data_IF_587856277312
#
_entry.id   IF_587856277312
#
_cell.length_a   1.000
_cell.length_b   1.000
_cell.length_c   1.000
_cell.angle_alpha   90.00
_cell.angle_beta   90.00
_cell.angle_gamma   90.00
#
_symmetry.space_group_name_H-M   'P 1'
#
loop_
_entity.id
_entity.type
_entity.pdbx_description
1 polymer ?
#
# COMPACT_ATOMS: atom_id res chain seq x y z
N UNK A 1 -35.54 24.69 -13.12
CA UNK A 1 -35.25 23.00 -12.60
C UNK A 1 -33.92 22.74 -12.44
N UNK A 2 -34.06 23.21 -11.18
CA UNK A 2 -32.12 22.37 -10.80
C UNK A 2 -31.91 21.34 -11.08
N UNK A 3 -31.22 20.86 -11.91
CA UNK A 3 -30.65 19.48 -12.20
C UNK A 3 -29.76 19.21 -10.71
N UNK A 4 -30.88 17.50 -10.23
CA UNK A 4 -29.74 17.07 -9.34
C UNK A 4 -28.71 16.10 -10.05
N UNK A 5 -27.63 16.09 -9.29
CA UNK A 5 -26.51 15.03 -9.25
C UNK A 5 -26.66 14.16 -8.40
N UNK A 6 -25.90 13.35 -9.24
CA UNK A 6 -25.25 11.89 -8.13
C UNK A 6 -24.61 12.36 -7.10
N UNK A 7 -24.41 11.66 -5.42
CA UNK A 7 -24.09 11.95 -4.82
C UNK A 7 -22.09 11.86 -4.83
N UNK A 8 -21.76 10.49 -5.57
CA UNK A 8 -20.57 10.49 -5.79
C UNK A 8 -20.21 11.61 -6.86
N UNK A 9 -20.55 12.13 -7.86
CA UNK A 9 -20.23 13.39 -9.11
C UNK A 9 -20.13 14.26 -8.33
N UNK A 10 -21.04 14.79 -7.03
CA UNK A 10 -21.50 16.28 -6.31
C UNK A 10 -20.05 16.38 -5.56
N UNK A 11 -19.45 15.30 -4.98
CA UNK A 11 -18.14 15.29 -4.11
C UNK A 11 -17.81 15.56 -4.98
N UNK A 12 -17.14 15.41 -5.99
CA UNK A 12 -15.89 15.32 -6.65
C UNK A 12 -15.99 16.65 -7.04
N UNK A 13 -17.22 17.09 -7.97
CA UNK A 13 -17.06 18.60 -8.47
C UNK A 13 -16.96 19.53 -7.31
N UNK A 14 -17.59 19.31 -6.04
CA UNK A 14 -17.02 20.70 -4.72
C UNK A 14 -15.66 20.12 -4.45
N UNK A 15 -14.84 19.35 -4.69
CA UNK A 15 -13.80 19.33 -3.88
C UNK A 15 -13.22 18.37 -2.87
N UNK A 16 -14.88 17.93 -2.70
CA UNK A 16 -14.70 17.19 -1.09
C UNK A 16 -14.21 15.57 -1.45
N UNK A 17 -14.00 14.83 -2.69
CA UNK A 17 -13.28 13.97 -3.14
C UNK A 17 -12.55 14.12 -4.17
N UNK A 18 -11.34 13.45 -4.20
CA UNK A 18 -10.14 13.25 -5.61
C UNK A 18 -10.76 12.90 -6.83
N UNK A 19 -10.97 11.89 -6.37
CA UNK A 19 -12.16 10.90 -7.48
C UNK A 19 -13.00 10.03 -7.42
N UNK A 20 -14.04 9.83 -8.28
CA UNK A 20 -15.39 8.64 -7.71
C UNK A 20 -15.51 7.85 -6.60
N UNK A 21 -13.86 6.79 -6.99
CA UNK A 21 -13.51 5.89 -6.11
C UNK A 21 -13.95 6.38 -4.67
N UNK A 22 -12.94 7.73 -4.63
CA UNK A 22 -12.91 8.19 -3.12
C UNK A 22 -14.34 8.21 -2.63
N UNK A 23 -15.03 9.67 -3.54
CA UNK A 23 -16.07 9.52 -3.23
C UNK A 23 -17.56 8.46 -2.71
N UNK A 24 -17.42 6.99 -3.53
CA UNK A 24 -18.17 5.72 -3.11
C UNK A 24 -17.06 5.56 -1.73
N UNK A 25 -16.24 5.28 -1.39
CA UNK A 25 -15.91 5.14 -0.15
C UNK A 25 -15.89 5.63 0.88
N UNK A 26 -16.32 7.33 0.38
CA UNK A 26 -16.68 8.55 1.58
C UNK A 26 -17.66 8.11 2.41
N UNK A 27 -19.15 7.52 1.44
CA UNK A 27 -20.24 7.37 1.25
C UNK A 27 -20.41 6.17 1.81
N UNK A 28 -19.60 4.90 1.21
CA UNK A 28 -20.03 3.65 2.18
C UNK A 28 -19.44 3.63 3.41
N UNK A 29 -18.59 4.28 4.29
CA UNK A 29 -18.15 4.51 5.42
C UNK A 29 -18.94 5.65 5.99
N UNK A 30 -19.72 5.86 5.76
CA UNK A 30 -20.97 6.72 6.01
C UNK A 30 -20.19 8.57 6.55
N UNK A 31 -18.88 8.92 6.19
CA UNK A 31 -18.58 9.90 6.28
C UNK A 31 -19.04 10.80 6.00
N UNK A 32 -20.10 10.36 4.06
CA UNK A 32 -21.12 11.63 4.01
C UNK A 32 -21.98 12.08 4.58
N UNK A 33 -22.32 13.35 5.09
CA UNK A 33 -23.97 14.13 5.26
C UNK A 33 -24.18 14.87 4.25
N UNK A 34 -25.61 14.59 3.67
CA UNK A 34 -26.40 15.36 2.35
C UNK A 34 -27.28 15.86 3.86
N UNK A 35 -27.86 17.40 4.02
CA UNK A 35 -28.89 18.40 4.78
C UNK A 35 -28.68 17.49 6.13
N UNK A 36 -27.19 17.32 7.35
CA UNK A 36 -27.48 16.64 8.33
C UNK A 36 -27.47 15.13 8.40
N UNK A 37 -27.44 14.27 7.40
CA UNK A 37 -28.19 12.98 7.62
C UNK A 37 -26.97 12.04 6.81
N UNK A 38 -26.40 11.14 7.37
CA UNK A 38 -25.56 10.18 6.88
C UNK A 38 -26.04 9.49 5.67
N UNK A 39 -25.52 9.86 4.47
CA UNK A 39 -26.24 9.47 3.17
C UNK A 39 -25.18 7.84 3.02
N UNK A 40 -25.61 6.59 2.45
CA UNK A 40 -24.84 5.64 2.47
C UNK A 40 -25.11 5.05 0.85
N UNK A 41 -25.61 5.70 -0.27
CA UNK A 41 -25.40 5.70 -1.45
C UNK A 41 -25.09 6.42 -2.61
N UNK A 42 -23.78 5.80 -3.31
CA UNK A 42 -23.03 6.57 -4.24
C UNK A 42 -24.08 7.44 -4.98
N UNK A 43 -24.89 6.64 -5.20
CA UNK A 43 -25.90 7.01 -6.74
C UNK A 43 -27.17 7.45 -5.90
N UNK A 44 -27.26 8.08 -4.99
CA UNK A 44 -27.94 9.25 -4.33
C UNK A 44 -27.99 10.47 -5.07
N UNK A 45 -29.51 11.35 -5.87
CA UNK A 45 -29.20 12.12 -6.21
C UNK A 45 -29.66 13.25 -5.40
N UNK A 46 -28.66 14.18 -5.30
CA UNK A 46 -28.78 15.23 -4.46
C UNK A 46 -28.75 16.90 -5.39
N UNK A 47 -29.21 17.93 -4.64
CA UNK A 47 -29.78 19.32 -5.69
C UNK A 47 -28.21 19.70 -5.06
N UNK A 48 -27.42 20.58 -6.33
CA UNK A 48 -26.38 21.25 -5.93
C UNK A 48 -26.26 22.42 -4.62
N UNK A 49 -27.65 22.82 -4.49
CA UNK A 49 -27.95 24.08 -2.90
C UNK A 49 -27.53 22.91 -1.94
N UNK A 50 -27.90 21.45 -1.97
CA UNK A 50 -27.86 20.86 -0.47
C UNK A 50 -26.34 20.98 0.12
N UNK A 51 -26.57 21.06 1.53
CA UNK A 51 -25.29 21.24 2.55
C UNK A 51 -24.68 19.97 2.52
N UNK A 52 -23.50 19.44 1.80
CA UNK A 52 -22.84 18.38 1.92
C UNK A 52 -21.58 18.65 2.73
N UNK A 53 -21.63 18.01 3.27
CA UNK A 53 -20.58 17.26 4.48
C UNK A 53 -19.88 15.90 4.64
N UNK A 54 -18.35 16.39 4.64
CA UNK A 54 -17.38 14.68 4.82
C UNK A 54 -17.08 15.22 6.30
N UNK A 55 -17.58 14.42 7.10
CA UNK A 55 -17.13 13.97 8.30
C UNK A 55 -15.89 13.55 8.32
N UNK A 56 -14.39 14.39 8.87
CA UNK A 56 -13.05 14.09 9.01
C UNK A 56 -13.38 13.21 10.45
N UNK A 57 -13.06 12.13 10.39
CA UNK A 57 -12.69 11.02 11.55
C UNK A 57 -11.26 10.54 12.13
N UNK A 58 -10.57 12.02 12.12
CA UNK A 58 -9.20 11.64 12.40
C UNK A 58 -8.47 10.84 11.74
N UNK A 59 -8.71 10.29 11.58
CA UNK A 59 -8.00 9.28 10.33
C UNK A 59 -7.14 9.97 9.09
N UNK A 60 -5.81 9.93 8.98
CA UNK A 60 -4.93 11.09 8.44
C UNK A 60 -5.79 9.94 6.54
N UNK A 61 -5.81 11.27 6.04
CA UNK A 61 -6.16 10.71 4.13
C UNK A 61 -4.66 11.14 3.79
N UNK A 62 -4.39 9.86 2.84
CA UNK A 62 -3.58 9.22 2.29
C UNK A 62 -3.71 9.61 0.65
N UNK A 63 -2.82 9.81 -0.17
CA UNK A 63 -3.32 9.44 -1.26
C UNK A 63 -3.71 8.35 -2.37
N UNK A 64 -4.06 7.19 -1.51
CA UNK A 64 -4.44 6.45 -1.48
C UNK A 64 -5.02 5.09 -0.69
N UNK A 65 -5.48 4.62 -0.24
CA UNK A 65 -6.37 3.49 0.63
C UNK A 65 -5.40 2.94 0.87
N UNK A 66 -4.03 2.40 -0.11
CA UNK A 66 -2.83 1.53 0.24
C UNK A 66 -1.56 2.25 1.54
N UNK A 67 -1.91 4.20 1.62
CA UNK A 67 -0.94 4.32 2.59
C UNK A 67 -1.55 4.08 3.74
N UNK A 68 -2.87 3.57 4.13
CA UNK A 68 -3.07 3.45 5.56
C UNK A 68 -2.74 1.73 5.52
N UNK A 69 -1.95 1.05 4.72
CA UNK A 69 -1.52 -0.66 4.71
C UNK A 69 -0.41 -0.26 5.12
N UNK A 70 0.37 0.54 4.90
CA UNK A 70 1.90 1.03 4.85
C UNK A 70 2.02 1.69 6.41
N UNK A 71 0.60 2.81 6.91
CA UNK A 71 0.76 3.94 7.87
C UNK A 71 0.96 2.47 9.22
N UNK A 72 -0.24 1.09 8.81
CA UNK A 72 -0.42 0.77 10.14
C UNK A 72 0.82 -0.51 10.03
N UNK A 73 1.49 -1.22 8.98
CA UNK A 73 3.28 -1.42 8.95
C UNK A 73 4.23 -0.46 9.71
N UNK A 74 4.30 0.32 9.17
CA UNK A 74 5.17 1.27 10.01
C UNK A 74 4.96 1.63 11.65
N UNK A 75 4.12 1.68 12.21
CA UNK A 75 3.32 1.68 13.16
C UNK A 75 3.82 0.12 13.91
N UNK A 76 3.34 -0.74 14.08
CA UNK A 76 3.87 -1.76 14.03
C UNK A 76 5.30 -2.24 14.42
N UNK A 77 5.97 -2.12 13.22
CA UNK A 77 7.80 -1.87 13.29
C UNK A 77 8.60 -0.74 13.78
N UNK A 78 7.78 0.37 14.18
CA UNK A 78 8.70 1.45 14.83
C UNK A 78 8.96 1.47 15.99
N UNK A 79 8.29 0.92 16.27
CA UNK A 79 8.23 0.93 18.33
C UNK A 79 9.80 -0.31 18.19
N UNK A 80 10.12 -1.39 17.22
CA UNK A 80 10.94 -2.10 17.06
C UNK A 80 12.50 -1.65 16.24
N UNK A 81 12.46 -0.31 15.73
CA UNK A 81 13.02 0.39 15.15
C UNK A 81 13.18 0.54 13.89
N UNK A 82 12.19 0.58 13.35
CA UNK A 82 12.10 0.79 11.39
C UNK A 82 12.09 2.30 11.67
N UNK A 83 13.15 3.08 11.07
CA UNK A 83 12.66 4.62 10.60
C UNK A 83 12.85 5.04 9.28
N UNK A 84 11.79 5.73 9.12
CA UNK A 84 11.56 6.52 7.78
C UNK A 84 12.39 8.24 7.81
N UNK A 85 12.18 8.55 8.67
CA UNK A 85 12.58 10.39 8.79
C UNK A 85 14.31 10.19 8.22
N UNK A 86 14.41 11.03 7.42
CA UNK A 86 15.86 11.25 7.12
C UNK A 86 16.55 10.44 6.48
N UNK A 87 15.66 9.58 5.79
CA UNK A 87 16.08 8.46 5.01
C UNK A 87 15.52 8.84 3.32
N UNK A 88 16.19 8.29 2.27
CA UNK A 88 16.29 8.30 0.90
C UNK A 88 15.17 6.90 0.90
N UNK A 89 14.24 6.70 0.14
CA UNK A 89 13.05 5.65 0.28
C UNK A 89 12.74 5.83 -1.48
N UNK A 90 12.79 3.97 -1.47
CA UNK A 90 12.16 3.62 -2.90
C UNK A 90 10.69 3.12 -2.23
N UNK A 91 9.67 3.97 -3.36
CA UNK A 91 8.18 3.65 -3.34
C UNK A 91 8.37 2.53 -4.64
N UNK A 92 8.16 1.01 -3.95
CA UNK A 92 8.14 0.55 -5.98
C UNK A 92 7.09 -0.16 -6.29
N UNK A 93 6.04 0.35 -6.93
CA UNK A 93 4.51 0.30 -7.21
C UNK A 93 4.02 1.49 -7.04
N UNK A 94 4.40 2.33 -7.04
CA UNK A 94 3.78 4.06 -6.28
C UNK A 94 2.63 4.18 -6.72
N UNK A 95 1.78 3.81 -7.81
CA UNK A 95 0.45 4.09 -8.11
C UNK A 95 0.35 5.25 -8.27
N UNK A 96 -0.99 5.87 -7.42
CA UNK A 96 -1.90 7.03 -6.73
C UNK A 96 -0.51 7.69 -6.10
N UNK A 97 0.26 7.03 -5.21
CA UNK A 97 1.13 7.28 -4.49
C UNK A 97 0.64 7.60 -2.85
N UNK A 98 -0.06 6.42 -2.49
CA UNK A 98 -0.42 5.92 -1.19
C UNK A 98 1.06 5.87 -0.26
N UNK A 99 1.59 4.61 -0.34
CA UNK A 99 3.21 5.07 0.14
C UNK A 99 3.95 5.87 0.32
N UNK A 100 4.20 6.73 -1.22
CA UNK A 100 4.55 7.80 -0.79
C UNK A 100 3.94 8.77 -0.51
N UNK A 101 3.63 9.59 0.14
CA UNK A 101 2.62 9.99 0.82
C UNK A 101 2.85 9.66 2.51
N UNK A 102 2.75 8.71 2.97
CA UNK A 102 3.48 7.87 4.17
C UNK A 102 4.25 8.37 4.29
N UNK A 103 5.72 7.84 3.32
CA UNK A 103 6.88 8.00 3.64
C UNK A 103 7.23 9.21 3.59
N UNK A 104 6.35 10.30 2.87
CA UNK A 104 6.75 11.89 2.82
C UNK A 104 6.59 12.50 4.85
N UNK A 105 5.06 11.76 4.98
CA UNK A 105 4.64 12.56 6.21
C UNK A 105 4.90 12.09 7.41
N UNK A 106 5.90 11.17 6.89
CA UNK A 106 6.80 10.38 8.35
C UNK A 106 8.50 11.01 8.20
N UNK A 107 8.70 11.56 7.51
CA UNK A 107 9.75 12.85 7.03
C UNK A 107 11.13 12.03 6.44
N UNK A 108 10.41 11.09 5.18
CA UNK A 108 11.49 11.06 4.17
C UNK A 108 12.12 11.98 3.80
N UNK A 109 13.53 11.83 3.67
CA UNK A 109 14.55 13.16 2.90
C UNK A 109 14.21 12.85 1.55
N UNK A 110 13.89 11.87 0.80
CA UNK A 110 13.85 11.94 -0.78
C UNK A 110 12.86 10.41 -0.92
N UNK A 111 12.07 10.60 -1.88
CA UNK A 111 11.18 8.93 -2.03
C UNK A 111 11.64 9.07 -3.65
N UNK A 112 11.95 7.89 -4.00
CA UNK A 112 12.00 6.95 -5.30
C UNK A 112 10.50 7.04 -5.56
N UNK A 113 9.66 7.49 -6.54
CA UNK A 113 8.57 6.82 -6.79
C UNK A 113 8.36 5.94 -8.10
N UNK A 114 8.48 4.55 -8.27
CA UNK A 114 8.99 3.61 -9.40
C UNK A 114 8.00 2.84 -9.59
N UNK A 115 6.40 2.89 -11.06
CA UNK A 115 5.71 2.18 -11.33
C UNK A 115 5.65 1.81 -12.83
N UNK A 116 5.37 0.84 -13.25
CA UNK A 116 5.13 0.52 -14.67
C UNK A 116 4.19 1.14 -15.78
N UNK A 117 3.35 1.83 -14.69
CA UNK A 117 2.39 2.79 -15.34
C UNK A 117 2.92 4.19 -15.62
N UNK A 118 1.94 5.05 -16.30
CA UNK A 118 2.68 6.27 -16.37
C UNK A 118 1.18 7.26 -15.95
N UNK A 119 2.03 8.61 -14.95
CA UNK A 119 0.96 9.72 -15.05
C UNK A 119 0.18 8.98 -13.65
N UNK A 120 0.01 8.12 -13.26
CA UNK A 120 -0.54 7.74 -12.18
C UNK A 120 -0.71 8.41 -11.02
N UNK A 121 0.74 8.80 -10.28
CA UNK A 121 0.61 9.72 -9.31
C UNK A 121 0.55 10.66 -9.01
N UNK A 122 -0.28 10.83 -7.82
CA UNK A 122 -1.16 12.20 -7.54
C UNK A 122 -0.52 13.79 -7.40
N UNK A 123 -0.91 14.63 -8.21
CA UNK A 123 -0.39 15.65 -8.82
C UNK A 123 0.55 16.88 -7.53
N UNK A 124 -0.11 16.51 -6.43
CA UNK A 124 0.38 16.76 -5.10
C UNK A 124 1.97 15.77 -4.62
N UNK A 125 1.32 14.60 -4.88
CA UNK A 125 3.53 14.19 -4.59
C UNK A 125 4.04 14.53 -5.66
N UNK A 126 3.81 14.33 -7.11
CA UNK A 126 4.35 14.62 -8.51
C UNK A 126 5.48 15.80 -8.30
N UNK A 127 4.44 16.98 -7.58
CA UNK A 127 5.27 18.45 -7.07
C UNK A 127 6.00 18.67 -6.16
N UNK A 128 5.75 17.56 -5.39
CA UNK A 128 6.97 18.06 -4.06
C UNK A 128 8.22 17.56 -3.99
N UNK A 129 9.27 18.60 -3.61
CA UNK A 129 10.40 18.36 -4.39
C UNK A 129 11.26 17.27 -3.93
N UNK A 130 10.98 16.39 -3.04
CA UNK A 130 11.16 15.14 -2.22
C UNK A 130 11.17 14.66 -3.12
N UNK A 131 10.57 14.50 -4.12
CA UNK A 131 9.91 13.39 -4.95
C UNK A 131 10.74 12.94 -6.46
N UNK A 132 11.00 11.98 -6.69
CA UNK A 132 11.69 11.55 -7.90
C UNK A 132 10.70 10.36 -8.38
N UNK A 133 10.21 10.92 -9.51
CA UNK A 133 9.49 9.93 -10.35
C UNK A 133 9.67 9.46 -11.38
N UNK A 134 9.16 7.82 -11.56
CA UNK A 134 10.21 6.52 -12.74
C UNK A 134 8.92 5.88 -12.99
N UNK A 135 7.89 6.81 -14.27
CA UNK A 135 7.05 6.20 -14.70
C UNK A 135 7.34 5.55 -15.86
N UNK A 136 6.69 3.99 -15.95
CA UNK A 136 7.12 3.13 -17.45
C UNK A 136 8.40 2.78 -17.11
N UNK A 137 8.92 2.30 -15.70
CA UNK A 137 9.52 1.87 -14.83
C UNK A 137 9.10 0.15 -14.71
N UNK A 138 10.06 -1.01 -15.21
CA UNK A 138 9.97 -2.01 -14.41
C UNK A 138 10.60 -2.58 -13.12
N UNK A 139 9.88 -2.76 -12.21
CA UNK A 139 10.78 -2.78 -11.03
C UNK A 139 11.38 -4.20 -11.19
N UNK A 140 11.36 -5.30 -11.53
CA UNK A 140 12.22 -6.29 -12.25
C UNK A 140 13.61 -6.45 -12.52
N UNK A 141 14.28 -5.01 -13.24
CA UNK A 141 15.30 -4.66 -13.84
C UNK A 141 16.02 -3.35 -13.62
N UNK A 142 15.07 -3.19 -12.62
CA UNK A 142 15.26 -1.96 -11.69
C UNK A 142 17.31 -1.96 -11.17
N UNK A 143 17.74 -1.00 -11.51
CA UNK A 143 19.32 -1.37 -10.93
C UNK A 143 19.79 0.28 -9.88
N UNK A 144 20.38 0.41 -9.30
CA UNK A 144 20.45 1.20 -8.22
C UNK A 144 21.26 2.95 -9.23
N UNK A 145 22.21 2.43 -10.39
CA UNK A 145 22.12 4.01 -11.02
C UNK A 145 20.89 4.57 -11.93
N UNK A 146 20.08 3.91 -12.26
CA UNK A 146 18.72 4.18 -12.81
C UNK A 146 17.86 4.82 -11.93
N UNK A 147 17.70 4.60 -10.61
CA UNK A 147 17.49 5.57 -9.74
C UNK A 147 18.51 6.39 -8.79
N UNK A 148 19.59 6.99 -9.21
CA UNK A 148 20.64 7.74 -9.00
C UNK A 148 21.43 7.07 -7.07
N UNK A 149 21.56 6.05 -7.55
CA UNK A 149 22.29 5.09 -6.03
C UNK A 149 20.80 4.26 -4.99
N UNK A 150 21.05 3.89 -4.48
CA UNK A 150 20.43 2.57 -3.08
C UNK A 150 19.77 3.64 -1.84
N UNK A 151 18.54 2.96 -1.79
CA UNK A 151 17.53 3.45 -1.07
C UNK A 151 17.76 3.03 0.59
N UNK A 152 17.64 3.68 1.39
CA UNK A 152 18.45 3.36 3.11
C UNK A 152 16.86 2.82 3.35
N UNK A 153 15.31 2.68 2.78
CA UNK A 153 14.47 1.82 3.25
C UNK A 153 13.84 1.65 1.32
N UNK A 154 13.61 0.68 1.60
CA UNK A 154 12.76 0.47 0.47
C UNK A 154 11.35 -0.38 0.97
N UNK A 155 10.20 0.16 0.41
CA UNK A 155 8.48 -0.73 0.14
C UNK A 155 8.52 -0.97 -1.21
N UNK A 156 7.44 -1.97 -0.77
CA UNK A 156 7.06 -2.61 -2.19
C UNK A 156 5.60 -2.88 -2.10
N UNK A 157 4.57 -1.89 -3.01
CA UNK A 157 3.36 -2.93 -3.12
C UNK A 157 3.15 -3.10 -4.86
N UNK A 158 3.34 -3.90 -4.78
CA UNK A 158 3.14 -4.60 -6.15
C UNK A 158 2.25 -6.06 -6.76
N UNK A 159 1.52 -5.47 -8.08
CA UNK A 159 0.42 -6.70 -8.01
C UNK A 159 0.91 -7.43 -9.20
N UNK A 160 0.44 -8.82 -9.76
CA UNK A 160 0.41 -9.29 -10.63
C UNK A 160 1.98 -9.93 -10.89
N UNK A 161 2.57 -9.71 -9.84
CA UNK A 161 3.70 -10.42 -9.89
C UNK A 161 4.39 -11.35 -8.41
N UNK A 162 5.06 -12.05 -8.30
CA UNK A 162 5.66 -12.20 -7.40
C UNK A 162 7.08 -11.89 -6.60
N UNK A 163 6.82 -11.71 -5.45
CA UNK A 163 8.33 -10.80 -4.93
C UNK A 163 9.48 -11.68 -5.34
N UNK A 164 9.04 -12.72 -5.25
CA UNK A 164 10.44 -13.44 -5.45
C UNK A 164 10.99 -13.26 -6.54
N UNK A 165 10.35 -12.88 -7.82
CA UNK A 165 11.32 -11.93 -9.01
C UNK A 165 11.66 -10.88 -9.06
N UNK A 166 11.42 -10.13 -8.40
CA UNK A 166 11.73 -8.85 -7.99
C UNK A 166 12.82 -8.28 -6.55
N UNK A 167 12.49 -9.32 -5.90
CA UNK A 167 13.73 -9.52 -4.72
C UNK A 167 14.84 -8.99 -5.27
N UNK A 168 15.65 -9.98 -5.88
CA UNK A 168 16.99 -9.42 -6.42
C UNK A 168 16.72 -8.19 -6.94
N UNK A 169 15.84 -7.21 -7.64
CA UNK A 169 16.12 -5.91 -7.87
C UNK A 169 16.22 -5.02 -6.77
N UNK A 170 14.97 -5.34 -6.03
CA UNK A 170 15.10 -4.42 -4.31
C UNK A 170 16.15 -4.25 -3.71
N UNK A 171 16.78 -5.79 -3.43
CA UNK A 171 17.52 -5.59 -3.11
C UNK A 171 19.03 -5.49 -3.15
N UNK A 172 19.15 -5.50 -4.80
CA UNK A 172 20.34 -4.36 -4.90
C UNK A 172 20.12 -2.78 -5.16
N UNK A 173 18.83 -2.44 -4.87
CA UNK A 173 18.57 -1.06 -4.91
C UNK A 173 18.31 -0.85 -3.31
N UNK A 174 18.71 -1.41 -2.24
CA UNK A 174 18.39 -1.16 -0.68
C UNK A 174 19.73 -1.49 -0.25
N UNK A 175 20.17 -0.32 0.26
CA UNK A 175 21.58 -0.76 1.44
C UNK A 175 21.03 -0.71 3.04
N UNK A 176 19.91 -0.46 3.21
CA UNK A 176 19.21 -0.85 4.64
C UNK A 176 17.86 -1.71 4.91
N UNK A 177 16.73 -0.67 4.95
CA UNK A 177 15.95 -1.69 5.35
C UNK A 177 14.67 -2.35 3.85
N UNK A 178 14.41 -3.70 4.07
CA UNK A 178 13.02 -3.54 2.58
C UNK A 178 11.87 -3.79 3.62
N UNK A 179 10.63 -3.34 3.04
CA UNK A 179 9.65 -3.61 3.63
C UNK A 179 8.16 -3.99 2.20
N UNK A 180 8.61 -5.07 1.74
CA UNK A 180 7.70 -5.41 1.12
C UNK A 180 6.13 -5.98 1.44
N UNK A 181 5.11 -5.59 1.04
CA UNK A 181 3.84 -6.44 0.84
C UNK A 181 3.44 -7.75 0.44
N UNK A 182 3.84 -8.82 1.08
CA UNK A 182 3.09 -10.47 0.32
C UNK A 182 1.30 -9.98 0.09
N UNK A 183 1.24 -10.36 -0.88
CA UNK A 183 0.07 -10.68 -1.36
C UNK A 183 -0.47 -12.34 -1.92
N UNK A 184 -0.76 -13.01 -1.19
CA UNK A 184 -0.37 -14.89 -1.21
C UNK A 184 -1.59 -15.20 -2.61
N UNK A 185 -2.15 -14.46 -3.04
CA UNK A 185 -2.50 -14.17 -4.90
C UNK A 185 -2.14 -14.60 -5.60
N UNK A 186 -0.43 -14.05 -5.54
CA UNK A 186 0.70 -13.51 -6.06
C UNK A 186 1.56 -14.86 -6.39
N UNK A 187 1.72 -15.56 -4.95
CA UNK A 187 3.04 -16.44 -4.72
C UNK A 187 2.84 -17.85 -4.92
N UNK A 188 1.19 -17.63 -4.55
CA UNK A 188 0.83 -19.47 -4.65
C UNK A 188 0.78 -20.47 -5.83
N UNK A 189 0.72 -19.80 -6.94
CA UNK A 189 0.42 -20.35 -8.17
C UNK A 189 -0.98 -19.90 -8.49
N UNK A 190 -1.26 -20.01 -9.98
CA UNK A 190 -2.58 -19.46 -10.28
C UNK A 190 -3.82 -20.84 -9.91
N UNK A 191 -3.31 -22.04 -9.82
CA UNK A 191 -4.36 -23.64 -9.62
C UNK A 191 -4.34 -23.61 -8.28
N UNK A 192 -3.81 -22.63 -7.57
CA UNK A 192 -4.05 -22.35 -5.92
C UNK A 192 -4.78 -20.77 -5.12
N UNK A 193 -5.56 -20.42 -6.05
CA UNK A 193 -6.07 -19.41 -5.89
C UNK A 193 -7.18 -19.72 -6.08
N UNK A 194 -8.62 -19.25 -4.95
CA UNK A 194 -9.73 -19.71 -4.99
C UNK A 194 -10.73 -18.91 -5.93
N UNK A 195 -12.22 -19.16 -6.06
CA UNK A 195 -12.80 -18.43 -6.55
C UNK A 195 -12.92 -16.72 -6.24
N UNK A 196 -12.99 -15.95 -7.21
CA UNK A 196 -12.88 -14.60 -6.87
C UNK A 196 -11.36 -14.22 -6.53
N UNK A 197 -10.45 -14.39 -7.05
CA UNK A 197 -8.55 -14.23 -6.73
C UNK A 197 -8.37 -14.55 -5.50
N UNK A 198 -9.52 -14.96 -4.39
CA UNK A 198 -9.12 -14.82 -3.42
C UNK A 198 -8.42 -16.24 -2.99
N UNK A 199 -7.09 -16.13 -2.01
CA UNK A 199 -6.48 -17.21 -0.67
C UNK A 199 -6.93 -17.04 -0.10
N UNK A 200 -8.10 -18.92 0.39
CA UNK A 200 -8.66 -17.89 2.27
C UNK A 200 -8.20 -19.17 3.23
N UNK A 201 -7.07 -20.61 2.22
CA UNK A 201 -6.57 -21.19 3.05
C UNK A 201 -5.22 -20.46 4.10
N UNK A 202 -5.18 -20.47 5.54
CA UNK A 202 -3.95 -20.23 6.27
C UNK A 202 -2.95 -20.52 5.82
N UNK A 203 -2.79 -21.82 5.61
CA UNK A 203 -1.42 -22.78 5.31
C UNK A 203 -1.15 -21.85 3.56
N UNK A 204 -1.66 -22.28 3.06
CA UNK A 204 -1.48 -21.61 1.46
C UNK A 204 -0.65 -20.24 1.66
N UNK A 205 -1.54 -18.92 2.48
CA UNK A 205 -0.96 -17.72 2.95
C UNK A 205 0.38 -17.66 3.69
N UNK A 206 0.24 -18.27 4.39
CA UNK A 206 1.66 -18.95 5.87
C UNK A 206 2.32 -19.35 4.75
N UNK A 207 2.49 -20.23 3.68
CA UNK A 207 3.72 -21.05 2.77
C UNK A 207 3.47 -19.75 1.32
N UNK A 208 3.22 -18.91 1.40
CA UNK A 208 3.39 -17.62 0.26
C UNK A 208 3.99 -16.48 1.05
N UNK A 209 3.97 -16.45 2.46
CA UNK A 209 4.82 -15.58 3.39
C UNK A 209 5.96 -16.19 3.81
N UNK A 210 6.35 -17.28 3.96
CA UNK A 210 7.52 -18.01 4.18
C UNK A 210 8.34 -18.33 2.71
N UNK A 211 7.38 -18.67 1.72
CA UNK A 211 8.21 -18.67 0.67
C UNK A 211 9.35 -17.20 0.01
N UNK A 212 8.48 -16.16 0.49
CA UNK A 212 9.20 -14.73 0.38
C UNK A 212 10.04 -14.17 1.14
N UNK A 213 10.19 -14.35 2.52
CA UNK A 213 11.01 -14.64 3.59
C UNK A 213 12.80 -15.22 3.33
N UNK A 214 12.34 -16.58 2.70
CA UNK A 214 13.87 -17.53 2.48
C UNK A 214 14.31 -17.10 1.03
N UNK A 215 13.00 -16.83 0.13
CA UNK A 215 13.91 -15.84 -1.00
C UNK A 215 14.84 -14.28 -0.68
N UNK A 216 14.25 -13.96 0.44
CA UNK A 216 15.20 -12.39 0.83
C UNK A 216 16.17 -13.34 1.40
N UNK A 217 16.21 -14.43 2.37
CA UNK A 217 17.20 -15.01 3.05
C UNK A 217 18.61 -15.21 2.27
N UNK A 218 17.85 -16.05 0.99
CA UNK A 218 19.26 -15.74 0.25
C UNK A 218 19.60 -14.85 -0.35
N UNK A 219 19.08 -13.98 -0.85
CA UNK A 219 19.89 -11.96 -0.68
C UNK A 219 20.66 -11.55 0.99
N UNK A 220 20.38 -12.10 1.42
CA UNK A 220 21.56 -11.84 2.81
C UNK A 220 20.17 -10.92 3.76
N UNK A 221 19.14 -11.20 3.56
CA UNK A 221 18.44 -10.27 4.85
C UNK A 221 17.57 -11.36 5.67
N UNK A 222 17.22 -11.05 6.79
CA UNK A 222 16.37 -11.26 7.63
C UNK A 222 15.23 -10.65 7.69
N UNK A 223 13.84 -11.74 8.69
CA UNK A 223 13.38 -10.78 9.04
C UNK A 223 13.53 -10.32 10.48
N UNK A 224 13.32 -9.17 10.76
CA UNK A 224 13.56 -8.24 11.46
C UNK A 224 11.35 -8.07 12.27
N UNK A 225 10.57 -8.56 11.64
CA UNK A 225 9.20 -8.24 12.18
C UNK A 225 8.54 -8.56 10.79
N UNK A 226 6.99 -8.82 11.11
CA UNK A 226 6.09 -9.23 10.59
C UNK A 226 4.42 -9.38 10.85
N UNK A 227 4.04 -8.23 10.09
CA UNK A 227 2.44 -7.87 10.55
C UNK A 227 1.44 -8.61 9.36
N UNK A 228 0.12 -8.55 9.43
CA UNK A 228 -0.70 -8.38 8.72
C UNK A 228 -0.88 -6.99 8.45
N UNK A 229 -1.46 -6.62 7.42
CA UNK A 229 -2.34 -5.40 7.07
C UNK A 229 -2.99 -5.31 7.38
N UNK A 230 -3.13 -3.49 7.94
CA UNK A 230 -4.31 -3.58 8.65
C UNK A 230 -5.76 -3.52 7.33
N UNK A 231 -5.62 -3.20 5.97
CA UNK A 231 -6.47 -3.17 5.44
C UNK A 231 -6.60 -3.95 4.16
N UNK A 232 -7.85 -5.13 3.67
CA UNK A 232 -7.59 -6.44 2.99
C UNK A 232 -7.48 -5.43 1.61
N UNK A 233 -6.55 -6.58 0.70
CA UNK A 233 -6.83 -6.48 -0.78
C UNK A 233 -8.04 -5.49 -1.14
N UNK A 234 -7.81 -5.30 -2.80
CA UNK A 234 -9.40 -4.76 -3.32
C UNK A 234 -10.37 -6.04 -3.40
N UNK A 235 -10.02 -7.51 -3.61
CA UNK A 235 -10.83 -8.91 -3.58
C UNK A 235 -11.41 -9.65 -2.41
N UNK A 236 -10.69 -8.46 -0.87
CA UNK A 236 -10.88 -9.50 0.33
C UNK A 236 -9.52 -10.18 0.62
N UNK A 237 -8.44 -10.06 -0.21
CA UNK A 237 -7.61 -11.25 0.31
C UNK A 237 -6.55 -10.47 1.41
N UNK A 238 -6.20 -11.41 2.19
CA UNK A 238 -5.52 -10.89 3.45
C UNK A 238 -3.96 -10.93 3.32
N UNK A 239 -3.64 -9.47 3.31
CA UNK A 239 -2.16 -9.17 2.86
C UNK A 239 -0.98 -8.98 3.87
N UNK A 240 0.37 -9.20 3.64
CA UNK A 240 1.59 -8.99 4.79
C UNK A 240 2.01 -8.05 5.08
N UNK A 241 3.15 -7.59 5.79
CA UNK A 241 4.09 -6.47 5.03
C UNK A 241 5.23 -7.55 6.15
N UNK A 242 6.56 -7.99 5.40
CA UNK A 242 7.90 -8.49 6.32
C UNK A 242 8.83 -7.51 6.32
N UNK A 243 9.34 -7.00 7.06
CA UNK A 243 10.32 -6.08 7.56
C UNK A 243 11.75 -6.76 7.75
N UNK A 244 12.65 -6.86 6.51
CA UNK A 244 13.58 -7.55 5.80
C UNK A 244 14.80 -6.54 6.44
N UNK A 245 15.61 -7.43 6.99
CA UNK A 245 17.19 -5.97 6.95
C UNK A 245 18.68 -7.08 7.57
N UNK A 246 19.51 -6.59 6.84
CA UNK A 246 20.97 -7.50 7.01
C UNK A 246 21.11 -7.71 8.39
N UNK A 247 21.45 -8.76 8.76
CA UNK A 247 21.48 -9.60 9.93
C UNK A 247 20.73 -9.50 10.85
N UNK A 248 19.54 -9.67 10.43
CA UNK A 248 18.66 -10.39 11.32
C UNK A 248 17.88 -11.56 11.11
N UNK A 249 17.73 -12.61 12.21
CA UNK A 249 17.59 -13.85 12.06
C UNK A 249 16.58 -14.33 10.90
N UNK A 250 17.24 -15.51 10.61
CA UNK A 250 16.02 -16.32 9.51
C UNK A 250 14.70 -16.05 9.92
N UNK A 251 13.49 -16.20 9.16
CA UNK A 251 12.12 -16.28 9.48
C UNK A 251 11.90 -17.61 10.60
N UNK A 252 11.23 -17.33 11.42
CA UNK A 252 10.32 -18.03 12.26
C UNK A 252 8.64 -18.62 11.69
N UNK A 253 9.24 -19.72 10.88
CA UNK A 253 7.75 -20.23 10.74
C UNK A 253 7.05 -20.72 11.60
N UNK A 254 6.57 -21.28 13.02
CA UNK A 254 6.21 -21.13 13.82
C UNK A 254 5.27 -19.87 14.27
N UNK A 255 6.44 -18.41 13.89
CA UNK A 255 5.85 -16.62 14.10
C UNK A 255 4.85 -17.14 13.11
N UNK A 256 5.10 -17.45 11.81
CA UNK A 256 4.74 -17.26 10.75
C UNK A 256 2.93 -17.45 10.64
N UNK A 257 2.52 -18.93 11.01
CA UNK A 257 1.80 -19.68 11.49
C UNK A 257 0.73 -18.78 12.24
N UNK A 258 1.28 -18.83 13.37
CA UNK A 258 0.57 -17.86 14.67
C UNK A 258 -0.01 -16.28 13.91
N UNK A 259 1.16 -15.31 13.25
CA UNK A 259 0.34 -14.60 12.59
C UNK A 259 -1.02 -14.43 11.56
N UNK A 260 -0.84 -15.23 10.59
CA UNK A 260 -1.47 -16.07 9.67
C UNK A 260 -2.73 -16.15 10.24
N UNK A 261 -2.90 -16.93 11.56
CA UNK A 261 -4.08 -18.21 11.86
C UNK A 261 -5.17 -16.77 12.65
N UNK A 262 -4.13 -15.99 13.01
CA UNK A 262 -4.84 -14.85 13.94
C UNK A 262 -5.91 -13.66 13.17
N UNK A 263 -5.60 -14.12 11.87
CA UNK A 263 -6.20 -13.22 10.73
C UNK A 263 -7.45 -13.98 10.36
N UNK A 264 -8.07 -15.59 11.34
CA UNK A 264 -9.13 -16.18 10.78
C UNK A 264 -10.14 -15.98 11.95
N UNK A 265 -9.99 -14.99 13.07
CA UNK A 265 -11.10 -14.59 13.86
C UNK A 265 -11.93 -13.31 13.46
#
# INVERSE_FOLDING_TARGET
>A
MVRRTRLDAELVRRGLARSREQAVALIESGRVEVRGTAARKPAAMVDPADPVRVREDGTAQYASRGGHKLAGALAAFGPAGLRVAGRRCLDAGASTGGFTDVLLRNGAAEVVAVDVGYGQLAWALRSDPRVRVHDRTNVRTLTPDAIGGPAGLTVADLSFISLRLVLPALAACTDGDLVPMVKPQFEVGRERVGSGGVVRDPLLRAGAVLSVAEAAAELGFGVAGMVRSALPGPSGNVEFFLWLCRGAAPVDGEAVHTMVGEAGT
#
